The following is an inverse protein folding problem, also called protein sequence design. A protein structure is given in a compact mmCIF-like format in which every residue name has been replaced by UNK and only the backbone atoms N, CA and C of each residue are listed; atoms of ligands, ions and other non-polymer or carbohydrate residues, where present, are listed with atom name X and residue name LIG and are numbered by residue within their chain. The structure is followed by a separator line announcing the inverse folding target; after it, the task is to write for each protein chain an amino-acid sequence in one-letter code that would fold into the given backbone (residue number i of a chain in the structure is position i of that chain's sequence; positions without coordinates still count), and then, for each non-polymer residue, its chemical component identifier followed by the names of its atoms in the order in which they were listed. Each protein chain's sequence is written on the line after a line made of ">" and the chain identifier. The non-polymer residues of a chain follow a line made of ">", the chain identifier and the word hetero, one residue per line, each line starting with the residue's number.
data_IF_850624515854
#
_entry.id   IF_850624515854
#
_cell.length_a   1.000
_cell.length_b   1.000
_cell.length_c   1.000
_cell.angle_alpha   90.00
_cell.angle_beta   90.00
_cell.angle_gamma   90.00
#
_symmetry.space_group_name_H-M   'P 1'
#
loop_
_entity.id
_entity.type
_entity.pdbx_description
1 polymer ?
#
# COMPACT_ATOMS: atom_id res chain seq x y z
N UNK A 1 -5.22 -46.84 43.36
CA UNK A 1 -5.68 -45.22 43.15
C UNK A 1 -4.81 -44.91 42.21
N UNK A 2 -4.05 -44.74 40.57
CA UNK A 2 -2.81 -43.64 40.33
C UNK A 2 -3.47 -43.66 38.89
N UNK A 3 -4.15 -42.29 39.26
CA UNK A 3 -4.48 -41.32 38.23
C UNK A 3 -3.41 -41.17 37.37
N UNK A 4 -3.22 -41.34 35.95
CA UNK A 4 -2.09 -40.89 35.42
C UNK A 4 -2.54 -39.28 34.37
N UNK A 5 -1.95 -38.77 35.21
CA UNK A 5 -1.47 -37.19 34.30
C UNK A 5 -1.19 -37.16 33.02
N UNK A 6 -1.49 -36.89 32.10
CA UNK A 6 -1.14 -37.12 31.14
C UNK A 6 -0.72 -35.47 30.66
N UNK A 7 0.28 -35.64 30.40
CA UNK A 7 1.16 -33.82 30.01
C UNK A 7 -0.18 -33.43 28.75
N UNK A 8 -0.71 -32.00 29.39
CA UNK A 8 -1.05 -30.98 28.18
C UNK A 8 -0.04 -30.52 27.02
N UNK A 9 -0.07 -31.26 26.11
CA UNK A 9 0.41 -31.08 25.02
C UNK A 9 0.43 -29.47 24.36
N UNK A 10 1.87 -28.61 24.05
CA UNK A 10 1.17 -27.42 23.71
C UNK A 10 0.58 -27.27 22.77
N UNK A 11 -0.60 -26.67 22.42
CA UNK A 11 -0.75 -26.47 21.38
C UNK A 11 -0.29 -25.55 20.12
N UNK A 12 0.14 -25.77 19.27
CA UNK A 12 1.21 -25.28 18.32
C UNK A 12 -0.16 -24.05 17.83
N UNK A 13 0.35 -22.68 17.90
CA UNK A 13 -0.86 -22.06 16.99
C UNK A 13 -1.46 -22.53 15.56
N UNK A 14 -2.88 -23.23 15.57
CA UNK A 14 -3.43 -23.62 14.20
C UNK A 14 -2.93 -22.81 12.97
N UNK A 15 -2.06 -23.01 12.10
CA UNK A 15 -1.92 -22.40 10.91
C UNK A 15 -2.84 -22.87 10.22
N UNK A 16 -3.45 -21.56 9.37
CA UNK A 16 -4.38 -21.82 8.35
C UNK A 16 -4.08 -22.84 7.34
N UNK A 17 -4.42 -24.25 6.85
CA UNK A 17 -4.15 -24.48 6.22
C UNK A 17 -4.74 -23.97 4.30
N UNK A 18 -4.30 -23.31 4.33
CA UNK A 18 -4.78 -22.46 2.64
C UNK A 18 -4.32 -23.77 1.40
N UNK A 19 -5.62 -23.63 0.58
CA UNK A 19 -4.67 -23.96 -0.58
C UNK A 19 -4.43 -23.39 -1.50
N UNK A 20 -2.73 -24.14 -1.88
CA UNK A 20 -2.57 -23.12 -3.01
C UNK A 20 -3.13 -22.82 -4.01
N UNK A 21 -3.60 -23.45 -4.52
CA UNK A 21 -4.45 -22.75 -6.04
C UNK A 21 -5.37 -21.47 -5.60
N UNK A 22 -5.95 -21.68 -4.39
CA UNK A 22 -7.00 -20.41 -3.95
C UNK A 22 -5.98 -18.88 -3.32
N UNK A 23 -4.98 -19.17 -2.96
CA UNK A 23 -3.34 -18.45 -2.26
C UNK A 23 -3.15 -17.77 -3.54
N UNK A 24 -3.02 -18.74 -4.78
CA UNK A 24 -2.44 -18.14 -5.81
C UNK A 24 -3.30 -17.27 -6.56
N UNK A 25 -4.39 -17.35 -7.02
CA UNK A 25 -5.68 -16.84 -7.14
C UNK A 25 -5.97 -15.66 -6.58
N UNK A 26 -6.03 -15.75 -5.53
CA UNK A 26 -6.29 -14.57 -4.83
C UNK A 26 -5.13 -13.24 -4.63
N UNK A 27 -4.17 -13.81 -4.48
CA UNK A 27 -2.85 -12.62 -4.30
C UNK A 27 -3.12 -12.54 -6.07
N UNK A 28 -3.16 -13.05 -7.01
CA UNK A 28 -3.28 -12.38 -8.30
C UNK A 28 -3.86 -11.09 -8.40
N UNK A 29 -5.08 -11.69 -8.24
CA UNK A 29 -6.67 -11.11 -8.55
C UNK A 29 -5.62 -9.56 -7.55
N UNK A 30 -5.83 -9.31 -6.55
CA UNK A 30 -5.83 -8.47 -5.18
C UNK A 30 -4.60 -7.79 -6.21
N UNK A 31 -3.31 -8.26 -6.66
CA UNK A 31 -2.46 -7.72 -7.20
C UNK A 31 -2.84 -6.91 -8.15
N UNK A 32 -3.61 -7.84 -9.29
CA UNK A 32 -3.94 -7.43 -10.12
C UNK A 32 -4.80 -6.13 -10.09
N UNK A 33 -5.88 -6.41 -9.25
CA UNK A 33 -7.04 -5.05 -9.30
C UNK A 33 -6.14 -3.81 -8.81
N UNK A 34 -4.98 -4.35 -7.76
CA UNK A 34 -4.65 -2.62 -6.96
C UNK A 34 -3.58 -1.77 -8.29
N UNK A 35 -2.84 -2.91 -9.06
CA UNK A 35 -2.37 -2.09 -9.98
C UNK A 35 -3.26 -1.56 -11.32
N UNK A 36 -4.24 -1.91 -11.42
CA UNK A 36 -5.01 -1.24 -12.68
C UNK A 36 -5.48 -0.27 -11.98
N UNK A 37 -6.17 -0.16 -10.74
CA UNK A 37 -7.21 0.82 -10.43
C UNK A 37 -5.94 1.74 -9.40
N UNK A 38 -4.92 1.31 -8.60
CA UNK A 38 -4.42 2.55 -8.20
C UNK A 38 -3.12 2.86 -8.89
N UNK A 39 -2.79 2.25 -10.03
CA UNK A 39 -1.23 2.94 -10.27
C UNK A 39 -1.10 2.94 -11.82
N UNK A 40 -1.80 2.31 -12.86
CA UNK A 40 -1.72 2.09 -14.08
C UNK A 40 -2.37 3.22 -14.78
N UNK A 41 -3.96 3.09 -14.56
CA UNK A 41 -4.53 3.78 -15.41
C UNK A 41 -5.01 5.19 -14.54
N UNK A 42 -5.26 6.18 -15.39
CA UNK A 42 -5.72 7.61 -14.89
C UNK A 42 -7.17 7.67 -14.96
N UNK A 43 -7.54 8.03 -13.89
CA UNK A 43 -8.99 8.53 -13.74
C UNK A 43 -9.82 9.43 -14.76
N UNK A 44 -10.46 9.41 -14.95
CA UNK A 44 -11.44 10.07 -16.17
C UNK A 44 -11.51 11.40 -16.15
N UNK A 45 -11.52 11.69 -14.96
CA UNK A 45 -12.15 13.13 -14.48
C UNK A 45 -11.18 14.62 -14.92
N UNK A 46 -9.69 13.81 -14.13
CA UNK A 46 -8.71 14.59 -14.46
C UNK A 46 -7.14 14.50 -15.18
N UNK A 47 -7.62 13.13 -15.79
CA UNK A 47 -6.77 12.65 -16.48
C UNK A 47 -5.40 11.78 -15.95
N UNK A 48 -5.14 12.17 -14.46
CA UNK A 48 -4.22 11.93 -13.90
C UNK A 48 -4.23 10.80 -12.91
N UNK A 49 -2.83 10.29 -13.01
CA UNK A 49 -2.27 9.00 -12.33
C UNK A 49 -2.18 9.29 -11.14
N UNK A 50 -2.28 8.43 -9.92
CA UNK A 50 -2.38 8.83 -8.36
C UNK A 50 -1.13 9.32 -7.90
N UNK A 51 -0.12 9.06 -8.34
CA UNK A 51 0.95 9.39 -8.18
C UNK A 51 1.26 10.88 -8.87
N UNK A 52 0.63 11.60 -9.76
CA UNK A 52 0.71 12.83 -9.93
C UNK A 52 -0.03 13.73 -9.22
N UNK A 53 -1.11 13.20 -8.79
CA UNK A 53 -2.21 14.23 -8.15
C UNK A 53 -1.72 14.46 -6.74
N UNK A 54 -0.63 13.11 -6.21
CA UNK A 54 -0.44 13.48 -4.91
C UNK A 54 1.11 14.67 -4.76
N UNK A 55 1.87 14.57 -6.08
CA UNK A 55 2.64 15.43 -6.60
C UNK A 55 1.95 16.84 -6.14
N UNK A 56 0.83 16.66 -7.10
CA UNK A 56 0.71 18.21 -7.78
C UNK A 56 0.24 19.22 -6.14
N UNK A 57 -0.93 17.94 -5.27
CA UNK A 57 -1.57 18.20 -4.30
C UNK A 57 -0.66 18.52 -2.56
N UNK A 58 0.67 18.32 -2.82
CA UNK A 58 1.63 18.54 -1.91
C UNK A 58 2.36 19.63 -2.42
N UNK A 59 2.43 20.04 -3.63
CA UNK A 59 2.93 21.09 -4.27
C UNK A 59 2.06 22.45 -3.56
N UNK A 60 0.65 22.08 -3.66
CA UNK A 60 -0.15 23.21 -3.62
C UNK A 60 0.53 23.36 -2.02
N UNK A 61 -0.04 22.61 -1.06
CA UNK A 61 0.20 22.80 0.05
C UNK A 61 1.55 23.01 1.00
N UNK A 62 2.36 22.94 0.23
CA UNK A 62 4.24 23.74 0.43
C UNK A 62 3.93 24.82 -0.42
N UNK A 63 3.13 25.32 -1.05
CA UNK A 63 2.98 26.78 -1.82
C UNK A 63 3.75 26.86 -2.55
N UNK A 64 4.44 26.03 -3.67
CA UNK A 64 5.28 26.01 -5.27
C UNK A 64 4.87 26.45 -5.62
N UNK A 65 4.01 27.41 -5.99
CA UNK A 65 3.12 28.06 -6.81
C UNK A 65 4.26 28.75 -7.52
N UNK A 66 3.52 29.23 -9.29
CA UNK A 66 4.57 29.26 -10.42
C UNK A 66 4.65 30.91 -9.99
N UNK A 67 4.32 31.75 -8.87
CA UNK A 67 5.23 32.63 -8.57
C UNK A 67 6.37 33.24 -7.76
N UNK A 68 6.28 31.61 -6.90
CA UNK A 68 7.71 31.67 -6.23
C UNK A 68 8.87 31.30 -6.79
N UNK A 69 9.98 31.60 -6.34
CA UNK A 69 11.26 30.93 -6.45
C UNK A 69 11.76 29.24 -6.41
N UNK A 70 12.57 29.08 -7.52
CA UNK A 70 12.34 27.36 -7.87
C UNK A 70 13.14 26.88 -5.98
N UNK A 71 12.38 25.59 -6.37
CA UNK A 71 12.86 24.67 -5.22
C UNK A 71 13.88 23.34 -5.42
N UNK A 72 14.35 22.56 -4.78
CA UNK A 72 15.03 21.50 -5.26
C UNK A 72 13.73 20.58 -4.91
N UNK A 73 14.41 19.64 -6.61
CA UNK A 73 13.19 18.39 -6.49
C UNK A 73 13.48 17.56 -5.27
N UNK A 74 14.33 17.25 -4.27
CA UNK A 74 14.60 16.64 -3.51
C UNK A 74 13.71 16.90 -2.17
N UNK A 75 13.45 18.41 -2.06
CA UNK A 75 12.53 18.50 -0.81
C UNK A 75 10.72 18.36 -1.42
N UNK A 76 10.41 18.37 -2.69
CA UNK A 76 9.26 18.28 -3.24
C UNK A 76 9.50 16.66 -3.02
N UNK A 77 10.48 15.93 -3.60
CA UNK A 77 9.99 14.29 -3.03
C UNK A 77 9.92 14.05 -2.06
N UNK A 78 10.53 14.35 -0.93
CA UNK A 78 10.59 14.09 0.34
C UNK A 78 9.65 14.43 1.25
N UNK A 79 8.54 15.75 0.54
CA UNK A 79 7.21 16.24 1.52
C UNK A 79 5.79 15.09 0.57
N UNK A 80 6.46 14.88 0.06
CA UNK A 80 5.41 13.67 -1.02
C UNK A 80 5.54 12.34 -0.82
N UNK A 81 6.61 11.77 -0.49
CA UNK A 81 6.83 10.60 0.27
C UNK A 81 6.62 10.71 1.60
N UNK A 82 6.65 11.34 2.20
CA UNK A 82 6.32 11.14 3.91
C UNK A 82 5.18 11.65 4.32
N UNK A 83 4.62 12.20 3.41
CA UNK A 83 2.76 12.39 3.49
C UNK A 83 1.86 12.18 2.64
N UNK A 84 1.88 11.67 1.86
CA UNK A 84 0.84 11.06 0.52
C UNK A 84 1.27 10.01 -0.29
N UNK A 85 2.42 9.56 -0.55
CA UNK A 85 3.20 8.25 -1.41
C UNK A 85 4.06 7.37 -0.55
N UNK A 86 3.32 6.43 0.29
CA UNK A 86 4.11 5.41 0.72
C UNK A 86 4.86 4.83 -0.57
#
# INVERSE_FOLDING_TARGET
>A
MTDSITPDEPQQPAVPSVSLEDEMKQSYLDYAMSVIVSRALPDVRDGLKPVHRRILYAMKEGGYTSDKPYRKSAKIVGDVMGKYHP
#
